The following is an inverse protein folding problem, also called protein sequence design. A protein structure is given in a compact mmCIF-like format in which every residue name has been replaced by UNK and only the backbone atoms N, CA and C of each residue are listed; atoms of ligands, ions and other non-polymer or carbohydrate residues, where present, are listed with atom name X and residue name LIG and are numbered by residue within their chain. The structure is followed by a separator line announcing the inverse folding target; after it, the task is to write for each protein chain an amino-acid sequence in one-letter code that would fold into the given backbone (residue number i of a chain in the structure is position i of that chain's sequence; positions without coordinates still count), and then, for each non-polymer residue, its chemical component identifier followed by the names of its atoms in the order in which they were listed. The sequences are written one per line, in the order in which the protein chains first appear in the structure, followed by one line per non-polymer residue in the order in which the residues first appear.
data_IF_954598611891
#
_entry.id   IF_954598611891
#
_cell.length_a   1.000
_cell.length_b   1.000
_cell.length_c   1.000
_cell.angle_alpha   90.00
_cell.angle_beta   90.00
_cell.angle_gamma   90.00
#
_symmetry.space_group_name_H-M   'P 1'
#
loop_
_entity.id
_entity.type
_entity.pdbx_description
1 polymer ?
#
# COMPACT_ATOMS: atom_id res chain seq x y z
N UNK A 1 -5.41 -16.51 -27.48
CA UNK A 1 -5.35 -16.81 -26.38
C UNK A 1 -3.98 -15.37 -26.10
N UNK A 2 -4.05 -14.62 -24.86
CA UNK A 2 -3.03 -13.21 -24.57
C UNK A 2 -1.49 -14.31 -24.48
N UNK A 3 -0.62 -14.47 -24.38
CA UNK A 3 0.64 -14.73 -24.03
C UNK A 3 1.05 -14.00 -23.32
N UNK A 4 0.51 -14.47 -22.00
CA UNK A 4 1.40 -13.62 -21.06
C UNK A 4 2.68 -14.02 -20.71
N UNK A 5 3.70 -13.50 -20.94
CA UNK A 5 5.29 -14.06 -21.11
C UNK A 5 5.56 -13.28 -19.61
N UNK A 6 5.99 -14.99 -19.00
CA UNK A 6 6.42 -14.76 -17.05
C UNK A 6 8.29 -14.39 -17.31
N UNK A 7 8.97 -12.99 -17.00
CA UNK A 7 10.01 -12.70 -17.20
C UNK A 7 10.59 -13.33 -15.82
N UNK A 8 11.52 -14.38 -16.28
CA UNK A 8 12.03 -15.41 -15.12
C UNK A 8 13.28 -14.11 -14.67
N UNK A 9 13.72 -12.94 -15.19
CA UNK A 9 14.50 -11.79 -15.02
C UNK A 9 14.57 -11.02 -15.99
N UNK A 10 14.79 -9.86 -15.73
CA UNK A 10 14.64 -8.74 -16.72
C UNK A 10 15.81 -8.47 -16.88
N UNK A 11 15.52 -8.43 -18.80
CA UNK A 11 16.60 -8.43 -19.27
C UNK A 11 17.13 -6.86 -19.05
N UNK A 12 18.23 -6.55 -19.54
CA UNK A 12 19.46 -5.21 -19.28
C UNK A 12 18.86 -4.61 -19.87
N UNK A 13 18.13 -4.80 -21.61
CA UNK A 13 17.20 -4.23 -22.51
C UNK A 13 16.74 -5.12 -23.07
N UNK A 14 15.51 -4.21 -23.60
CA UNK A 14 14.61 -5.20 -24.45
C UNK A 14 13.37 -3.71 -25.25
N UNK A 15 12.97 -4.12 -26.31
CA UNK A 15 12.02 -3.98 -26.68
C UNK A 15 10.49 -4.29 -26.50
N UNK A 16 9.55 -3.40 -26.51
CA UNK A 16 7.98 -4.07 -26.53
C UNK A 16 7.26 -2.50 -27.13
N UNK A 17 6.50 -2.90 -28.33
CA UNK A 17 5.84 -2.54 -28.60
C UNK A 17 5.80 -0.65 -28.97
N UNK A 18 7.35 -0.76 -29.77
CA UNK A 18 8.26 0.60 -30.21
C UNK A 18 8.74 1.38 -28.69
N UNK A 19 8.95 0.83 -27.67
CA UNK A 19 9.38 1.16 -26.24
C UNK A 19 10.53 0.17 -26.20
N UNK A 20 11.95 1.07 -26.63
CA UNK A 20 13.20 0.72 -26.21
C UNK A 20 13.42 0.92 -24.91
N UNK A 21 13.12 -0.02 -23.71
CA UNK A 21 13.66 -0.68 -22.83
C UNK A 21 14.96 -0.22 -22.12
N UNK A 22 15.32 -0.19 -20.98
CA UNK A 22 16.44 -0.23 -20.50
C UNK A 22 16.54 0.00 -18.80
N UNK A 23 16.86 -1.06 -18.36
CA UNK A 23 16.48 -1.97 -16.98
C UNK A 23 17.44 -0.11 -16.13
N UNK A 24 16.85 -0.11 -14.93
CA UNK A 24 17.71 0.92 -13.84
C UNK A 24 17.16 0.79 -12.52
N UNK A 25 18.22 0.96 -11.71
CA UNK A 25 17.64 1.71 -10.48
C UNK A 25 17.32 2.97 -9.83
N UNK A 26 15.99 2.97 -8.67
CA UNK A 26 15.46 4.02 -8.68
C UNK A 26 15.82 4.31 -7.21
N UNK A 27 16.72 5.52 -6.63
CA UNK A 27 16.85 6.07 -5.67
C UNK A 27 15.94 6.45 -4.83
N UNK A 28 15.08 7.76 -6.03
CA UNK A 28 13.83 8.16 -5.58
C UNK A 28 12.90 7.49 -6.46
N UNK A 29 11.53 7.78 -5.92
CA UNK A 29 10.09 7.21 -6.64
C UNK A 29 10.41 7.66 -7.83
N UNK A 30 10.12 6.99 -8.92
CA UNK A 30 10.03 7.55 -9.94
C UNK A 30 8.33 6.75 -10.58
N UNK A 31 7.67 8.16 -11.21
CA UNK A 31 5.87 7.91 -11.26
C UNK A 31 5.91 6.92 -12.84
N UNK A 32 5.30 5.72 -12.91
CA UNK A 32 4.56 4.46 -13.76
C UNK A 32 3.21 5.29 -14.76
N UNK A 33 3.33 5.74 -15.58
CA UNK A 33 2.34 6.25 -15.96
C UNK A 33 1.63 5.47 -16.65
N UNK A 34 1.63 3.86 -16.62
CA UNK A 34 0.67 2.99 -16.45
C UNK A 34 -0.28 2.41 -16.20
N UNK A 35 0.58 2.43 -14.36
CA UNK A 35 -0.48 1.75 -13.39
C UNK A 35 -1.02 3.01 -12.57
N UNK A 36 -0.27 4.43 -12.71
CA UNK A 36 -0.51 5.65 -12.00
C UNK A 36 0.12 5.48 -10.87
N UNK A 37 1.35 4.92 -10.63
CA UNK A 37 1.50 4.47 -9.31
C UNK A 37 3.51 4.56 -9.32
N UNK A 38 3.97 4.70 -8.12
CA UNK A 38 5.19 4.90 -7.86
C UNK A 38 6.04 3.22 -8.61
N UNK A 39 7.21 3.47 -9.01
CA UNK A 39 7.87 2.69 -9.26
C UNK A 39 9.24 2.71 -8.27
N UNK A 40 8.96 1.17 -7.27
CA UNK A 40 9.85 1.68 -5.98
C UNK A 40 9.74 0.29 -5.15
N UNK A 41 10.99 -0.10 -4.81
CA UNK A 41 11.66 -1.80 -4.71
C UNK A 41 13.11 -1.82 -5.23
N UNK A 42 14.07 -2.48 -4.65
CA UNK A 42 15.33 -2.78 -4.50
C UNK A 42 15.90 -3.22 -6.05
N UNK A 43 17.10 -2.84 -6.17
CA UNK A 43 17.72 -2.85 -7.09
C UNK A 43 16.64 -2.57 -8.43
N UNK A 44 16.75 -3.73 -9.43
CA UNK A 44 16.33 -3.00 -11.10
C UNK A 44 15.10 -3.50 -11.51
N UNK A 45 14.08 -2.55 -10.98
CA UNK A 45 12.76 -2.87 -10.46
C UNK A 45 11.89 -2.23 -11.52
N UNK A 46 12.69 -1.30 -12.57
CA UNK A 46 11.62 -0.91 -13.35
C UNK A 46 12.55 -0.64 -14.66
N UNK A 47 11.97 -0.25 -15.91
CA UNK A 47 12.57 0.22 -17.53
C UNK A 47 12.56 1.80 -17.53
N UNK A 48 13.51 2.68 -18.20
CA UNK A 48 13.36 3.95 -18.36
C UNK A 48 13.08 3.26 -20.44
N UNK A 49 12.40 3.76 -20.57
CA UNK A 49 11.64 3.48 -22.04
C UNK A 49 12.84 5.13 -22.72
N UNK A 50 13.99 4.57 -23.51
CA UNK A 50 14.67 5.72 -24.37
C UNK A 50 14.05 6.55 -25.62
N UNK A 51 12.92 5.97 -25.76
CA UNK A 51 12.45 6.80 -26.90
C UNK A 51 11.82 8.05 -26.24
N UNK A 52 10.88 7.74 -25.61
CA UNK A 52 9.84 8.64 -24.78
C UNK A 52 10.41 9.24 -23.14
N UNK A 53 11.50 8.90 -22.60
CA UNK A 53 12.07 9.14 -21.72
C UNK A 53 11.38 8.95 -20.11
N UNK A 54 9.98 7.82 -20.05
CA UNK A 54 9.50 7.47 -19.16
C UNK A 54 9.70 6.42 -18.21
N UNK A 55 9.35 5.90 -17.13
CA UNK A 55 9.71 5.26 -16.67
C UNK A 55 8.65 3.70 -16.24
N UNK A 56 8.70 2.81 -16.10
CA UNK A 56 8.11 1.73 -16.29
C UNK A 56 8.32 0.51 -15.27
N UNK A 57 7.59 -0.09 -14.21
CA UNK A 57 7.63 -1.41 -13.80
C UNK A 57 8.00 -2.41 -14.59
N UNK A 58 8.57 -2.65 -14.14
CA UNK A 58 8.80 -4.40 -15.37
C UNK A 58 7.57 -5.42 -15.64
N UNK A 59 7.04 -5.36 -14.69
CA UNK A 59 6.12 -6.12 -15.24
C UNK A 59 4.69 -5.35 -15.67
N UNK A 60 4.70 -3.90 -15.01
CA UNK A 60 3.83 -3.01 -16.09
C UNK A 60 4.22 -3.26 -17.86
N UNK A 61 5.30 -3.46 -18.17
CA UNK A 61 6.00 -3.25 -19.58
C UNK A 61 5.35 -4.98 -20.51
N UNK A 62 5.35 -6.00 -19.61
CA UNK A 62 4.72 -7.25 -20.20
C UNK A 62 3.33 -6.89 -20.67
N UNK A 63 2.37 -6.04 -19.79
CA UNK A 63 1.19 -6.13 -20.78
C UNK A 63 0.72 -4.61 -21.59
N UNK A 64 1.69 -3.97 -21.69
CA UNK A 64 1.87 -3.27 -22.36
C UNK A 64 1.75 -3.59 -24.08
N UNK A 65 0.79 -4.21 -24.83
CA UNK A 65 1.07 -4.83 -25.56
C UNK A 65 0.40 -4.58 -26.87
N UNK A 66 -0.45 -2.81 -26.98
CA UNK A 66 -1.20 -2.63 -27.64
C UNK A 66 -0.76 -0.61 -27.92
N UNK A 67 0.25 -0.35 -27.17
CA UNK A 67 0.38 0.66 -27.88
C UNK A 67 1.88 1.59 -27.89
N UNK A 68 1.96 2.12 -28.88
CA UNK A 68 2.94 2.86 -29.70
C UNK A 68 3.11 4.34 -28.87
N UNK A 69 5.03 3.91 -29.22
CA UNK A 69 5.34 4.87 -28.12
C UNK A 69 5.05 6.34 -28.64
N UNK A 70 4.87 6.87 -27.87
CA UNK A 70 4.56 8.23 -27.59
C UNK A 70 5.39 9.72 -28.08
N UNK A 71 6.89 9.08 -28.15
CA UNK A 71 7.98 9.84 -28.06
C UNK A 71 8.34 10.51 -26.86
N UNK A 72 9.33 11.58 -26.97
CA UNK A 72 10.04 12.28 -26.08
C UNK A 72 9.32 13.63 -25.69
N UNK A 73 8.06 13.69 -26.36
CA UNK A 73 7.33 14.69 -25.70
C UNK A 73 6.35 14.26 -24.53
N UNK A 74 6.22 13.28 -24.68
CA UNK A 74 4.79 12.82 -23.33
C UNK A 74 5.86 12.04 -22.41
N UNK A 75 7.15 12.75 -22.23
CA UNK A 75 7.54 12.48 -20.66
C UNK A 75 6.72 12.99 -19.66
N UNK A 76 6.07 11.89 -18.49
CA UNK A 76 5.72 12.76 -17.68
C UNK A 76 6.41 13.69 -16.96
N UNK A 77 5.79 14.88 -16.16
CA UNK A 77 6.32 16.22 -15.63
C UNK A 77 7.29 15.24 -14.73
N UNK A 78 7.10 14.57 -13.62
CA UNK A 78 7.55 13.83 -12.20
C UNK A 78 8.20 13.36 -12.84
N UNK A 79 8.69 12.56 -13.83
CA UNK A 79 10.13 12.36 -14.61
C UNK A 79 10.96 12.92 -15.61
N UNK A 80 10.76 13.96 -15.72
CA UNK A 80 11.95 14.70 -16.46
C UNK A 80 12.95 14.91 -15.97
N UNK A 81 12.97 15.48 -14.25
CA UNK A 81 14.43 15.97 -13.71
C UNK A 81 14.64 14.44 -12.83
N UNK A 82 14.09 13.45 -13.19
CA UNK A 82 14.39 12.09 -12.07
C UNK A 82 15.91 11.59 -12.62
N UNK A 83 16.70 11.50 -11.75
CA UNK A 83 17.89 10.55 -11.76
C UNK A 83 17.87 9.33 -11.39
N UNK A 84 18.43 8.23 -12.40
CA UNK A 84 18.68 7.22 -12.42
C UNK A 84 19.62 6.50 -12.69
N UNK A 85 20.21 5.26 -12.04
CA UNK A 85 21.19 4.67 -11.77
C UNK A 85 20.99 3.28 -12.74
N UNK A 86 22.54 3.07 -13.12
CA UNK A 86 22.40 1.47 -13.83
C UNK A 86 22.48 0.15 -12.66
N UNK A 87 23.48 0.21 -11.85
CA UNK A 87 23.48 -0.25 -10.44
C UNK A 87 22.99 0.11 -9.04
N UNK A 88 22.33 -0.79 -8.24
CA UNK A 88 21.87 -0.55 -6.93
C UNK A 88 23.34 -0.49 -6.48
N UNK A 89 22.88 0.96 -5.28
CA UNK A 89 23.62 1.15 -4.06
C UNK A 89 23.42 0.39 -3.05
N UNK A 90 24.82 -0.96 -2.35
CA UNK A 90 24.47 -1.52 -1.22
C UNK A 90 23.52 -0.39 0.18
N UNK A 91 22.96 -1.48 0.57
CA UNK A 91 21.71 -0.78 1.70
C UNK A 91 22.85 -0.11 2.92
N UNK A 92 23.73 -0.81 3.04
CA UNK A 92 25.33 -0.57 4.57
C UNK A 92 25.38 1.47 4.03
N UNK A 93 25.63 1.90 2.80
CA UNK A 93 25.87 3.08 1.91
C UNK A 93 24.79 4.00 2.41
N UNK A 94 23.44 3.49 2.91
CA UNK A 94 22.39 4.56 2.65
C UNK A 94 22.61 5.79 3.98
N UNK A 95 22.72 6.92 3.07
CA UNK A 95 22.26 8.38 4.38
C UNK A 95 20.95 8.14 5.36
N UNK A 96 20.54 8.55 6.03
CA UNK A 96 19.90 9.04 6.89
C UNK A 96 18.71 9.48 5.57
N UNK A 97 18.66 10.27 4.82
CA UNK A 97 17.62 10.50 4.06
C UNK A 97 17.08 9.76 2.87
N UNK A 98 18.39 8.40 2.58
CA UNK A 98 17.78 7.74 1.89
C UNK A 98 17.03 6.70 2.27
N UNK A 99 17.13 6.47 3.75
CA UNK A 99 16.13 5.91 4.77
C UNK A 99 14.77 6.24 4.71
N UNK A 100 14.76 7.64 4.93
CA UNK A 100 13.63 8.32 4.37
C UNK A 100 12.65 8.33 3.60
N UNK A 101 13.53 8.33 2.81
CA UNK A 101 12.83 8.19 0.58
C UNK A 101 12.21 6.88 0.93
N UNK A 102 13.17 5.71 1.37
CA UNK A 102 12.67 4.21 1.46
C UNK A 102 11.56 3.85 2.59
N UNK A 103 11.11 4.80 3.68
CA UNK A 103 10.15 4.69 4.39
C UNK A 103 8.86 5.15 3.21
N UNK A 104 9.31 6.49 2.66
CA UNK A 104 7.68 6.87 1.68
C UNK A 104 7.56 6.08 0.64
N UNK A 105 8.62 5.51 0.24
CA UNK A 105 8.22 4.09 -0.64
C UNK A 105 8.02 3.12 -0.52
N UNK A 106 8.31 2.45 0.86
CA UNK A 106 7.25 1.34 1.39
C UNK A 106 5.91 1.66 2.42
N UNK A 107 5.45 3.04 2.26
CA UNK A 107 4.46 3.51 2.85
C UNK A 107 4.45 3.62 4.03
N UNK A 108 5.46 3.89 4.73
CA UNK A 108 6.27 3.80 5.93
C UNK A 108 6.09 5.56 6.57
N UNK A 109 6.21 6.61 5.58
CA UNK A 109 6.75 7.65 5.48
C UNK A 109 5.97 8.49 6.73
N UNK A 110 5.61 7.96 8.04
CA UNK A 110 4.85 8.57 9.01
C UNK A 110 6.05 8.35 9.98
N UNK A 111 7.37 7.54 9.82
CA UNK A 111 7.79 7.27 10.63
C UNK A 111 9.18 8.03 10.15
N UNK A 112 9.24 8.41 9.33
CA UNK A 112 10.17 9.32 8.42
C UNK A 112 10.92 9.72 9.34
N UNK A 113 10.26 11.21 9.92
CA UNK A 113 10.42 12.24 11.36
C UNK A 113 10.98 11.25 12.74
N UNK A 114 10.80 10.78 12.87
CA UNK A 114 11.57 9.86 13.66
C UNK A 114 12.77 9.23 13.45
N UNK A 115 12.99 8.56 12.80
CA UNK A 115 13.98 7.89 11.80
C UNK A 115 14.56 8.74 11.90
N UNK A 116 14.74 9.87 10.94
CA UNK A 116 15.39 11.08 10.97
C UNK A 116 15.86 11.59 12.53
N UNK A 117 15.38 11.80 13.14
CA UNK A 117 16.04 12.42 14.62
C UNK A 117 16.45 11.55 14.85
N UNK A 118 15.97 10.23 14.59
CA UNK A 118 17.14 8.79 15.52
C UNK A 118 18.40 8.87 14.61
N UNK A 119 18.55 9.70 13.84
CA UNK A 119 19.52 9.50 12.97
C UNK A 119 20.22 7.63 12.35
N UNK A 120 18.60 6.60 11.86
CA UNK A 120 18.88 5.80 11.32
C UNK A 120 19.20 6.06 9.90
N UNK A 121 20.09 5.87 9.64
CA UNK A 121 20.95 5.26 8.22
C UNK A 121 21.21 3.61 8.11
N UNK A 122 21.45 3.64 6.68
CA UNK A 122 21.97 2.47 6.22
C UNK A 122 22.56 1.39 7.03
N UNK A 123 23.40 1.20 8.01
CA UNK A 123 23.70 0.24 8.82
C UNK A 123 22.80 0.36 10.22
N UNK A 124 22.43 0.72 10.65
CA UNK A 124 21.68 1.04 11.66
C UNK A 124 20.21 0.40 11.34
N UNK A 125 19.31 0.92 9.93
CA UNK A 125 18.41 0.09 9.39
C UNK A 125 18.76 -1.56 9.15
N UNK A 126 19.73 -1.69 9.08
CA UNK A 126 19.96 -3.37 8.58
C UNK A 126 20.32 -4.09 9.73
N UNK A 127 20.75 -3.72 11.22
CA UNK A 127 20.75 -4.40 12.65
C UNK A 127 19.35 -3.72 13.77
N UNK A 128 18.29 -3.35 12.88
CA UNK A 128 16.90 -3.10 13.54
C UNK A 128 16.53 -4.07 13.95
N UNK A 129 15.52 -4.14 15.24
CA UNK A 129 15.18 -5.31 16.05
C UNK A 129 14.43 -4.57 16.86
N UNK A 130 13.17 -6.07 16.91
CA UNK A 130 11.66 -5.48 17.43
C UNK A 130 11.93 -4.94 18.66
N UNK A 131 12.69 -4.84 19.49
CA UNK A 131 13.28 -4.08 21.05
C UNK A 131 13.36 -2.63 20.98
N UNK A 132 14.51 -2.59 19.87
CA UNK A 132 15.40 -1.62 19.57
C UNK A 132 13.58 -0.38 19.12
N UNK A 133 12.97 -0.90 18.34
CA UNK A 133 12.07 -0.48 17.64
C UNK A 133 10.87 0.02 18.83
N UNK A 134 10.68 -0.53 19.50
CA UNK A 134 9.59 -0.86 21.32
C UNK A 134 10.36 0.41 22.19
N UNK A 135 11.66 0.33 22.03
CA UNK A 135 12.61 0.94 22.68
C UNK A 135 12.22 2.31 22.16
N UNK A 136 12.67 2.82 21.18
CA UNK A 136 12.17 3.81 19.95
C UNK A 136 10.58 4.22 19.78
N UNK A 137 9.76 4.14 21.04
CA UNK A 137 8.52 4.44 21.26
C UNK A 137 7.33 4.02 19.94
N UNK A 138 7.84 2.90 19.15
CA UNK A 138 6.72 2.28 18.37
C UNK A 138 6.18 0.56 19.19
N UNK A 139 4.75 0.98 20.15
CA UNK A 139 4.56 0.23 20.83
C UNK A 139 3.76 -0.86 20.31
N UNK A 140 3.00 -0.49 18.99
CA UNK A 140 1.98 -1.43 18.32
C UNK A 140 2.83 -2.62 17.51
N UNK A 141 2.42 -3.53 17.78
CA UNK A 141 3.16 -4.96 17.46
C UNK A 141 3.06 -4.87 15.63
N UNK A 142 2.30 -4.55 15.34
CA UNK A 142 1.69 -5.00 13.56
C UNK A 142 2.36 -3.56 12.95
N UNK A 143 2.83 -2.62 13.66
CA UNK A 143 3.74 -1.44 13.20
C UNK A 143 5.08 -1.93 13.29
N UNK A 144 5.43 -2.15 14.20
CA UNK A 144 6.97 -2.83 14.31
C UNK A 144 7.41 -3.78 13.50
N UNK A 145 5.92 -5.15 13.58
CA UNK A 145 6.21 -6.05 12.68
C UNK A 145 5.85 -5.71 10.71
N UNK A 146 5.28 -4.18 10.74
CA UNK A 146 5.40 -4.09 9.35
C UNK A 146 6.99 -3.70 8.75
N UNK A 147 7.62 -2.66 9.42
CA UNK A 147 8.47 -2.18 9.29
C UNK A 147 9.62 -3.37 9.05
N UNK A 148 9.75 -4.36 10.15
CA UNK A 148 10.27 -5.32 9.86
C UNK A 148 10.32 -6.46 8.90
N UNK A 149 9.33 -6.31 8.79
CA UNK A 149 8.88 -7.36 7.09
C UNK A 149 9.73 -6.41 6.12
N UNK A 150 9.04 -4.75 5.95
CA UNK A 150 10.01 -4.49 4.60
C UNK A 150 11.31 -4.69 4.81
N UNK A 151 11.95 -4.62 6.04
CA UNK A 151 13.62 -4.40 6.34
C UNK A 151 14.33 -5.99 6.10
N UNK A 152 13.60 -6.83 6.26
CA UNK A 152 13.82 -8.62 5.99
C UNK A 152 13.22 -8.49 4.44
N UNK A 153 12.62 -8.00 3.36
CA UNK A 153 12.08 -7.98 2.14
C UNK A 153 13.92 -6.93 1.45
N UNK A 154 13.98 -5.60 2.89
CA UNK A 154 15.28 -5.08 2.21
C UNK A 154 16.48 -5.89 1.89
N UNK A 155 16.90 -7.25 3.08
CA UNK A 155 18.12 -7.35 3.22
C UNK A 155 18.09 -8.82 1.95
N UNK A 156 16.97 -9.20 1.67
CA UNK A 156 16.57 -10.54 0.51
C UNK A 156 16.58 -10.13 -0.43
N UNK A 157 17.09 -8.97 -1.14
CA UNK A 157 16.55 -8.28 -2.11
C UNK A 157 17.91 -8.33 -3.34
N UNK A 158 18.55 -9.48 -3.09
CA UNK A 158 19.41 -9.91 -4.50
C UNK A 158 18.91 -10.81 -5.61
N UNK A 159 17.68 -11.04 -5.42
CA UNK A 159 16.52 -12.02 -6.20
C UNK A 159 15.79 -11.12 -6.34
N UNK A 160 15.52 -10.97 -7.87
CA UNK A 160 14.30 -10.78 -8.53
C UNK A 160 13.38 -12.05 -8.28
N UNK A 161 12.55 -11.59 -8.01
CA UNK A 161 10.96 -12.01 -7.87
C UNK A 161 10.22 -11.97 -8.81
N UNK A 162 9.77 -12.75 -9.95
CA UNK A 162 8.71 -12.05 -11.02
C UNK A 162 7.09 -12.55 -9.97
N UNK A 163 6.62 -11.86 -10.50
CA UNK A 163 4.96 -12.15 -10.80
C UNK A 163 4.89 -13.16 -11.58
N UNK A 164 4.57 -14.50 -11.23
CA UNK A 164 4.35 -15.34 -11.86
C UNK A 164 3.18 -15.62 -12.35
N UNK A 165 2.87 -15.13 -13.64
CA UNK A 165 1.05 -15.54 -14.53
C UNK A 165 0.69 -16.77 -13.89
N UNK A 166 1.36 -17.69 -14.43
CA UNK A 166 1.62 -19.53 -14.39
C UNK A 166 0.54 -20.32 -13.42
N UNK A 167 0.45 -19.02 -12.40
CA UNK A 167 -0.36 -19.88 -11.27
C UNK A 167 -1.98 -19.00 -11.11
N UNK A 168 -1.82 -18.09 -12.23
CA UNK A 168 -3.72 -17.77 -13.06
C UNK A 168 -3.74 -18.42 -14.69
N UNK A 169 -2.79 -19.25 -15.26
CA UNK A 169 -2.67 -19.22 -16.64
C UNK A 169 -4.01 -19.62 -16.90
N UNK A 170 -4.98 -20.24 -16.38
CA UNK A 170 -6.29 -20.81 -16.94
C UNK A 170 -7.52 -20.02 -16.81
N UNK A 171 -7.04 -18.85 -15.49
CA UNK A 171 -8.35 -18.36 -14.62
C UNK A 171 -7.72 -17.02 -14.96
N UNK A 172 -6.72 -16.19 -16.28
CA UNK A 172 -6.42 -14.92 -16.38
C UNK A 172 -7.95 -14.33 -17.40
N UNK A 173 -8.41 -13.40 -17.03
CA UNK A 173 -9.14 -12.95 -17.75
C UNK A 173 -8.34 -10.96 -18.07
N UNK A 174 -8.79 -10.37 -19.19
CA UNK A 174 -8.55 -9.01 -19.02
C UNK A 174 -9.17 -8.53 -17.53
N UNK A 175 -8.80 -7.76 -16.82
CA UNK A 175 -9.24 -7.36 -15.03
C UNK A 175 -10.35 -7.43 -15.15
N UNK A 176 -11.14 -7.94 -14.95
CA UNK A 176 -12.32 -7.22 -15.16
C UNK A 176 -13.18 -7.30 -13.48
N UNK A 177 -12.31 -6.85 -12.52
CA UNK A 177 -12.40 -6.29 -11.36
C UNK A 177 -12.83 -4.69 -11.49
N UNK A 178 -12.27 -3.96 -12.47
CA UNK A 178 -12.72 -2.76 -12.77
C UNK A 178 -12.78 -1.95 -11.45
N UNK A 179 -13.88 -1.12 -11.61
CA UNK A 179 -13.96 -0.06 -10.12
C UNK A 179 -14.37 -0.67 -8.89
N UNK A 180 -14.62 -1.76 -8.86
CA UNK A 180 -14.59 -2.99 -7.59
C UNK A 180 -13.40 -2.69 -6.37
N UNK A 181 -12.12 -2.37 -6.81
CA UNK A 181 -10.97 -2.40 -5.94
C UNK A 181 -11.00 -0.87 -5.20
N UNK A 182 -11.56 -1.29 -4.43
CA UNK A 182 -11.82 -0.26 -3.06
C UNK A 182 -10.04 0.02 -2.52
N UNK A 183 -9.96 1.12 -2.24
CA UNK A 183 -8.21 1.31 -1.07
C UNK A 183 -8.73 0.51 0.21
N UNK A 184 -7.71 0.16 0.76
CA UNK A 184 -8.18 -0.46 2.22
C UNK A 184 -7.32 -0.28 3.19
N UNK A 185 -7.16 0.22 3.97
CA UNK A 185 -6.40 0.03 5.05
C UNK A 185 -6.44 -1.53 5.83
N UNK A 186 -5.29 -2.13 6.08
CA UNK A 186 -5.57 -3.54 6.84
C UNK A 186 -4.66 -3.40 8.01
N UNK A 187 -4.82 -3.68 9.23
CA UNK A 187 -4.73 -3.69 10.53
C UNK A 187 -4.25 -5.00 11.28
N UNK A 188 -3.95 -6.02 10.22
CA UNK A 188 -3.08 -7.22 10.26
C UNK A 188 -2.30 -7.35 8.53
N UNK A 189 -1.14 -8.00 9.26
CA UNK A 189 -0.25 -8.33 8.15
C UNK A 189 -1.19 -9.03 6.84
N UNK A 190 -1.19 -8.57 5.47
CA UNK A 190 -2.20 -8.94 4.21
C UNK A 190 -0.51 -9.00 3.13
N UNK A 191 -1.28 -10.39 2.16
CA UNK A 191 -0.47 -10.42 1.38
C UNK A 191 -1.34 -10.15 0.20
N UNK A 192 -0.48 -9.78 -0.68
CA UNK A 192 -1.26 -9.91 -2.17
C UNK A 192 -1.40 -10.94 -2.90
N UNK A 193 -2.52 -11.35 -3.20
CA UNK A 193 -3.29 -12.52 -3.81
C UNK A 193 -2.72 -12.55 -5.27
N UNK A 194 -1.96 -11.98 -5.81
CA UNK A 194 -1.08 -12.04 -7.23
C UNK A 194 0.14 -12.47 -6.84
N UNK A 195 1.19 -11.79 -5.93
CA UNK A 195 2.25 -11.83 -6.25
C UNK A 195 3.10 -12.22 -4.52
N UNK A 196 2.08 -12.29 -3.53
CA UNK A 196 2.43 -13.13 -2.37
C UNK A 196 3.25 -12.59 -1.98
N UNK A 197 3.65 -11.09 -2.47
CA UNK A 197 4.14 -10.37 -1.13
C UNK A 197 3.46 -9.54 -0.14
N UNK A 198 3.87 -9.04 0.95
CA UNK A 198 3.62 -8.41 1.79
C UNK A 198 2.72 -6.80 1.37
N UNK A 199 1.74 -6.65 1.87
CA UNK A 199 1.24 -5.05 1.28
C UNK A 199 1.86 -4.00 2.74
N UNK A 200 3.18 -3.79 2.03
CA UNK A 200 3.77 -2.99 3.33
C UNK A 200 2.86 -1.49 3.95
N UNK A 201 3.09 -0.47 4.29
CA UNK A 201 2.40 0.14 5.13
C UNK A 201 1.56 -0.09 6.61
N UNK A 202 1.22 1.04 6.77
CA UNK A 202 0.23 1.01 8.59
C UNK A 202 -1.20 1.57 7.59
N UNK A 203 -1.63 2.43 6.96
CA UNK A 203 -2.55 2.90 5.76
C UNK A 203 -2.46 2.52 4.56
N UNK A 204 -3.46 2.25 4.34
CA UNK A 204 -4.02 2.49 2.36
C UNK A 204 -2.88 1.39 1.69
N UNK A 205 -2.54 0.21 2.60
CA UNK A 205 -1.38 -0.51 2.16
C UNK A 205 -1.62 -1.62 0.90
N UNK A 206 -2.59 -1.49 0.42
CA UNK A 206 -3.44 -1.93 -0.73
C UNK A 206 -4.75 -1.71 -1.35
N UNK A 207 -5.21 -2.45 -2.47
CA UNK A 207 -6.55 -2.42 -2.51
C UNK A 207 -7.47 -3.88 -2.38
N UNK A 208 -8.60 -3.59 -2.22
CA UNK A 208 -9.50 -4.97 -1.80
C UNK A 208 -11.12 -4.83 -2.83
N UNK A 209 -10.96 -5.92 -3.21
CA UNK A 209 -11.82 -6.25 -4.40
C UNK A 209 -13.53 -6.42 -3.33
N UNK A 210 -14.46 -5.24 -3.39
CA UNK A 210 -15.66 -4.95 -2.79
C UNK A 210 -16.25 -6.23 -2.76
N UNK A 211 -16.02 -6.97 -3.95
CA UNK A 211 -17.27 -8.20 -4.61
C UNK A 211 -16.63 -9.72 -4.39
N UNK A 212 -15.62 -9.81 -4.36
CA UNK A 212 -14.99 -11.21 -4.21
C UNK A 212 -13.91 -11.14 -3.16
N UNK A 213 -13.58 -10.21 -2.55
CA UNK A 213 -12.63 -9.82 -1.21
C UNK A 213 -11.31 -10.10 -1.80
N UNK A 214 -10.36 -9.96 -3.00
CA UNK A 214 -9.45 -10.20 -3.70
C UNK A 214 -8.46 -9.17 -3.54
N UNK A 215 -7.24 -9.57 -2.50
CA UNK A 215 -6.60 -8.05 -1.73
C UNK A 215 -5.26 -8.14 -3.06
N UNK A 216 -4.93 -6.92 -3.35
CA UNK A 216 -3.50 -6.79 -4.63
C UNK A 216 -2.82 -5.43 -3.88
N UNK A 217 -1.83 -5.67 -4.38
CA UNK A 217 -1.35 -4.21 -4.56
C UNK A 217 -2.07 -3.43 -5.79
N UNK A 218 -1.54 -1.92 -5.42
CA UNK A 218 -1.93 -1.00 -6.52
C UNK A 218 -1.37 -1.42 -7.85
N UNK A 219 -0.42 -1.50 -7.79
CA UNK A 219 0.47 -2.34 -9.63
C UNK A 219 -0.05 -3.42 -9.69
N UNK A 220 -0.24 -4.43 -8.72
CA UNK A 220 -0.73 -5.63 -9.36
C UNK A 220 -2.08 -5.74 -9.64
N UNK A 221 -3.04 -4.92 -9.16
CA UNK A 221 -4.76 -4.22 -9.80
C UNK A 221 -4.76 -3.90 -11.19
N UNK A 222 -3.34 -3.75 -11.92
CA UNK A 222 -3.77 -3.16 -13.22
C UNK A 222 -3.42 -4.73 -14.38
N UNK A 223 -2.88 -5.87 -13.80
CA UNK A 223 -2.08 -6.61 -14.01
C UNK A 223 -3.14 -7.94 -14.40
N UNK A 224 -3.35 -8.89 -15.27
CA UNK A 224 -4.16 -9.81 -15.34
C UNK A 224 -4.53 -10.45 -13.75
N UNK A 225 -5.58 -11.07 -13.62
CA UNK A 225 -6.03 -11.81 -12.42
C UNK A 225 -6.92 -12.38 -12.67
N UNK A 226 -7.61 -13.07 -11.32
CA UNK A 226 -8.67 -14.05 -11.93
C UNK A 226 -10.12 -13.63 -11.98
N UNK A 227 -11.15 -14.08 -12.36
CA UNK A 227 -12.45 -13.57 -12.41
C UNK A 227 -13.26 -12.91 -11.32
N UNK A 228 -13.26 -11.73 -11.29
CA UNK A 228 -14.27 -11.21 -9.92
C UNK A 228 -15.62 -12.56 -10.43
N UNK A 229 -15.59 -12.94 -9.35
CA UNK A 229 -17.39 -13.37 -8.58
C UNK A 229 -17.29 -13.22 -7.45
N UNK A 230 -18.50 -12.57 -7.15
CA UNK A 230 -19.00 -12.62 -5.93
C UNK A 230 -19.23 -13.67 -5.16
N UNK A 231 -18.36 -13.28 -3.92
CA UNK A 231 -18.01 -14.30 -2.37
C UNK A 231 -18.64 -14.00 -1.24
N UNK A 232 -19.52 -14.68 -0.55
CA UNK A 232 -19.75 -14.68 0.83
C UNK A 232 -18.34 -14.38 1.34
N UNK A 233 -17.44 -14.17 1.23
CA UNK A 233 -16.44 -14.00 2.33
C UNK A 233 -16.49 -12.39 2.80
N UNK A 234 -15.59 -12.47 4.39
CA UNK A 234 -16.24 -11.21 5.39
C UNK A 234 -14.53 -10.43 4.58
N UNK A 235 -15.43 -9.25 4.50
CA UNK A 235 -14.69 -8.45 3.64
C UNK A 235 -13.86 -7.46 4.86
N UNK A 236 -12.58 -6.85 4.56
CA UNK A 236 -12.08 -5.51 5.71
C UNK A 236 -12.77 -3.96 5.38
N UNK A 237 -12.73 -4.15 3.41
CA UNK A 237 -13.27 -3.14 3.18
C UNK A 237 -15.41 -3.72 3.46
N UNK A 238 -15.96 -2.40 3.88
CA UNK A 238 -16.93 -3.07 4.19
C UNK A 238 -18.10 -1.93 4.02
N UNK A 239 -19.24 -1.58 3.81
CA UNK A 239 -20.06 -1.11 3.44
C UNK A 239 -19.96 0.26 4.46
N UNK A 240 -19.67 0.65 5.21
CA UNK A 240 -19.49 1.70 5.89
C UNK A 240 -18.05 2.48 5.51
N UNK A 241 -17.22 1.90 6.70
CA UNK A 241 -15.95 2.25 6.84
C UNK A 241 -15.22 2.07 5.12
N UNK A 242 -15.16 2.76 3.90
CA UNK A 242 -14.78 2.55 3.08
C UNK A 242 -15.22 2.62 1.72
N UNK A 243 -16.66 2.97 1.65
CA UNK A 243 -17.48 3.70 1.09
C UNK A 243 -17.52 5.18 0.97
N UNK A 244 -17.71 5.47 -0.60
CA UNK A 244 -18.16 7.17 -0.22
C UNK A 244 -18.59 8.02 0.49
N UNK A 245 -18.17 9.07 1.06
CA UNK A 245 -18.94 9.86 1.71
C UNK A 245 -20.67 9.88 1.84
N UNK A 246 -20.81 10.02 0.65
CA UNK A 246 -22.19 10.41 -0.18
C UNK A 246 -23.25 9.15 -0.03
N UNK A 247 -22.50 8.10 -0.12
CA UNK A 247 -23.00 6.65 -0.30
C UNK A 247 -23.23 5.96 1.12
N UNK A 248 -23.17 6.73 2.42
CA UNK A 248 -23.22 5.78 3.48
C UNK A 248 -24.43 6.71 4.00
N UNK A 249 -25.07 5.87 4.99
CA UNK A 249 -26.08 5.52 5.57
C UNK A 249 -26.05 7.31 6.55
N UNK A 250 -27.02 8.04 6.24
CA UNK A 250 -27.62 9.42 7.05
C UNK A 250 -28.11 9.49 8.13
N UNK A 251 -27.85 10.15 9.30
CA UNK A 251 -29.03 10.51 10.05
C UNK A 251 -29.58 11.32 9.77
N UNK A 252 -30.89 11.36 10.69
CA UNK A 252 -32.21 11.55 10.26
C UNK A 252 -32.23 13.44 10.65
N UNK A 253 -31.53 13.32 11.83
CA UNK A 253 -31.66 14.57 12.61
C UNK A 253 -30.35 15.90 12.41
N UNK A 254 -28.84 15.12 12.22
CA UNK A 254 -28.05 15.89 11.66
C UNK A 254 -27.55 15.74 10.60
N UNK A 255 -28.27 15.21 9.60
CA UNK A 255 -28.56 15.55 8.07
C UNK A 255 -26.23 14.94 7.55
N UNK A 256 -25.45 14.17 9.04
CA UNK A 256 -24.39 13.73 8.99
C UNK A 256 -23.62 12.41 8.68
N UNK A 257 -23.32 11.57 8.01
CA UNK A 257 -23.28 9.98 8.24
C UNK A 257 -23.35 9.55 9.57
N UNK A 258 -23.97 8.24 9.84
CA UNK A 258 -24.16 8.18 11.32
C UNK A 258 -23.38 7.62 12.05
N UNK A 259 -22.19 6.96 11.70
CA UNK A 259 -21.14 6.81 11.80
C UNK A 259 -20.05 7.96 12.16
N UNK A 260 -20.08 9.26 12.17
CA UNK A 260 -19.93 10.47 12.57
C UNK A 260 -20.28 10.59 13.72
N UNK A 261 -21.58 11.22 13.54
CA UNK A 261 -22.76 11.46 14.90
C UNK A 261 -22.82 10.57 15.61
N UNK A 262 -22.25 9.10 15.17
CA UNK A 262 -21.68 8.51 16.57
C UNK A 262 -21.16 8.28 16.96
N UNK A 263 -20.00 8.04 16.49
CA UNK A 263 -18.49 8.22 17.22
C UNK A 263 -18.00 9.76 17.67
N UNK A 264 -18.58 10.89 17.01
CA UNK A 264 -18.80 12.11 18.19
C UNK A 264 -19.27 12.19 19.08
N UNK A 265 -20.44 11.37 19.34
CA UNK A 265 -21.27 11.69 20.84
C UNK A 265 -20.42 10.23 21.76
N UNK A 266 -20.42 9.47 21.18
CA UNK A 266 -19.99 8.22 22.10
C UNK A 266 -18.56 9.57 22.85
N UNK A 267 -17.51 10.10 21.73
CA UNK A 267 -16.44 10.85 23.06
C UNK A 267 -16.57 11.70 23.82
N UNK A 268 -17.88 12.53 23.62
CA UNK A 268 -18.40 13.48 24.52
C UNK A 268 -18.90 12.55 25.28
N UNK A 269 -19.24 11.79 25.34
CA UNK A 269 -20.00 10.69 26.60
C UNK A 269 -18.66 10.63 27.25
N UNK A 270 -17.65 9.77 26.43
CA UNK A 270 -16.53 9.33 27.39
C UNK A 270 -16.25 10.32 28.09
N UNK A 271 -15.70 12.03 27.28
CA UNK A 271 -15.64 13.00 28.44
C UNK A 271 -16.21 13.40 28.91
N UNK A 272 -17.19 13.38 29.18
CA UNK A 272 -18.31 13.68 30.32
C UNK A 272 -18.37 12.99 31.57
N UNK A 273 -18.25 10.96 31.49
CA UNK A 273 -17.83 10.50 31.92
C UNK A 273 -16.81 10.51 33.25
N UNK A 274 -15.24 11.11 32.62
CA UNK A 274 -14.11 11.09 32.68
C UNK A 274 -13.67 12.82 32.72
N UNK A 275 -14.23 13.20 33.36
CA UNK A 275 -13.45 14.66 33.73
C UNK A 275 -12.00 15.22 34.14
N UNK A 276 -11.30 13.95 33.88
CA UNK A 276 -9.54 14.06 34.17
C UNK A 276 -8.94 13.96 32.49
N UNK A 277 -10.07 13.63 31.90
CA UNK A 277 -9.64 13.68 30.43
C UNK A 277 -10.20 14.85 29.22
N UNK A 278 -9.40 16.00 28.67
CA UNK A 278 -9.87 16.76 27.94
C UNK A 278 -10.47 15.95 26.76
N UNK A 279 -10.79 16.57 25.45
CA UNK A 279 -11.53 16.22 24.27
C UNK A 279 -10.20 16.09 23.56
N UNK A 280 -9.15 17.18 23.55
CA UNK A 280 -8.13 17.29 22.90
C UNK A 280 -7.40 15.93 22.98
N UNK A 281 -6.79 15.22 24.11
CA UNK A 281 -6.41 14.18 24.81
C UNK A 281 -6.60 13.35 24.29
N UNK A 282 -8.01 12.78 24.62
CA UNK A 282 -8.96 11.90 23.97
C UNK A 282 -8.45 11.37 22.78
N UNK A 283 -8.27 12.67 21.33
CA UNK A 283 -7.83 12.69 19.98
C UNK A 283 -6.39 12.32 19.77
N UNK A 284 -5.61 12.41 21.15
CA UNK A 284 -4.44 12.04 21.04
C UNK A 284 -3.72 10.59 21.11
N UNK A 285 -4.54 9.85 22.22
CA UNK A 285 -4.22 8.38 22.03
C UNK A 285 -4.37 7.56 21.33
N UNK A 286 -3.42 7.09 20.40
CA UNK A 286 -3.03 5.66 19.74
C UNK A 286 -3.96 4.83 20.60
N UNK A 287 -4.73 4.09 19.73
CA UNK A 287 -4.79 2.55 19.88
C UNK A 287 -4.51 1.35 19.55
N UNK A 288 -3.94 0.13 19.42
CA UNK A 288 -3.58 -0.86 19.79
C UNK A 288 -4.00 -1.17 17.59
N UNK A 289 -3.85 -1.48 16.46
CA UNK A 289 -4.09 -1.79 15.66
C UNK A 289 -4.95 -2.81 15.41
N UNK A 290 -4.90 -3.93 16.81
CA UNK A 290 -6.01 -5.27 16.80
C UNK A 290 -7.19 -4.78 17.68
N UNK A 291 -7.20 -4.02 18.46
CA UNK A 291 -8.64 -2.88 18.91
C UNK A 291 -9.32 -2.43 17.54
N UNK A 292 -8.19 -1.56 17.13
CA UNK A 292 -8.96 -0.61 15.68
C UNK A 292 -9.57 -1.50 14.78
N UNK A 293 -9.12 -2.80 14.52
CA UNK A 293 -9.33 -3.91 13.68
C UNK A 293 -11.02 -4.25 14.13
N UNK A 294 -10.80 -4.74 15.27
CA UNK A 294 -12.49 -5.22 16.38
C UNK A 294 -13.06 -4.17 15.74
N UNK A 295 -13.32 -3.05 16.57
CA UNK A 295 -13.81 -1.80 16.43
C UNK A 295 -14.25 -2.08 14.97
N UNK A 296 -13.56 -1.54 13.95
CA UNK A 296 -14.13 -1.36 12.44
C UNK A 296 -15.32 -2.86 12.06
N UNK A 297 -14.99 -4.00 12.59
CA UNK A 297 -15.70 -5.39 12.15
C UNK A 297 -16.59 -5.04 13.16
N UNK A 298 -16.93 -4.26 13.65
CA UNK A 298 -18.41 -3.96 15.22
C UNK A 298 -19.16 -2.68 14.38
N UNK A 299 -18.31 -2.13 13.99
CA UNK A 299 -19.19 -0.72 12.82
C UNK A 299 -19.79 -1.42 11.85
N UNK A 300 -18.67 -2.21 11.20
CA UNK A 300 -19.46 -2.76 9.66
C UNK A 300 -20.85 -3.68 10.13
N UNK A 301 -20.41 -4.24 11.14
CA UNK A 301 -21.21 -5.99 11.34
C UNK A 301 -22.82 -4.50 11.97
N UNK A 302 -22.71 -3.60 12.94
CA UNK A 302 -23.56 -2.91 13.90
C UNK A 302 -24.32 -1.64 13.66
N UNK A 303 -23.74 -1.02 12.70
CA UNK A 303 -23.54 0.74 12.68
C UNK A 303 -25.04 1.13 13.12
N UNK A 304 -25.98 0.47 12.76
CA UNK A 304 -27.39 0.74 13.00
C UNK A 304 -28.39 0.23 14.17
N UNK A 305 -27.30 -0.89 15.22
CA UNK A 305 -27.58 -1.07 16.28
C UNK A 305 -28.07 0.20 17.52
N UNK A 306 -28.80 0.02 18.23
CA UNK A 306 -28.78 1.15 19.22
C UNK A 306 -27.63 1.12 20.55
N UNK A 307 -27.15 -0.33 20.46
CA UNK A 307 -26.03 -0.63 21.93
C UNK A 307 -24.90 -0.64 21.17
N UNK A 308 -24.65 -0.07 19.87
CA UNK A 308 -23.03 0.46 19.65
C UNK A 308 -22.28 1.52 20.51
N UNK A 309 -22.74 2.63 21.08
CA UNK A 309 -22.26 3.59 21.77
C UNK A 309 -21.50 2.64 23.38
N UNK A 310 -22.06 2.05 23.99
CA UNK A 310 -21.46 1.74 24.87
C UNK A 310 -20.16 0.30 24.39
N UNK A 311 -20.39 -0.41 23.48
CA UNK A 311 -18.97 -0.89 23.02
C UNK A 311 -17.14 0.23 22.25
N UNK A 312 -17.88 1.20 22.02
CA UNK A 312 -16.74 2.00 21.70
C UNK A 312 -16.26 2.45 22.63
N UNK A 313 -16.86 2.84 24.20
CA UNK A 313 -16.06 3.17 24.96
C UNK A 313 -15.70 2.02 25.80
N UNK A 314 -15.71 1.00 25.73
CA UNK A 314 -14.86 -0.10 25.90
C UNK A 314 -13.92 -0.57 25.30
N UNK A 315 -13.29 0.11 23.61
CA UNK A 315 -12.68 0.12 23.22
C UNK A 315 -11.62 1.17 22.97
N UNK A 316 -11.97 2.41 23.44
CA UNK A 316 -10.95 3.72 23.60
C UNK A 316 -10.80 3.11 24.71
#
# INVERSE_FOLDING_TARGET
MANYVSITSPHRETIVSDHKYRLRYFKTPAWCPYCEDYIWGSGNIGYQCTNCGDYFHVECTLVLTTGSCPGLSACHPNNRALVTHDSSIPVCDWTVNDVCEWLAVVNLYRYAPNFQSLKYDGEILLSLTDEQLKHDHIHDVFQRQSILDAIKELKTRDKYRPISFERFRTQLTTNNHGDNFICTTFYERRTCDLCEKYLYGIIHQGLQCSRCGLVMHRQCSKLPSKRCVHTNKQLECHIIIGTDFNDQPIDAKTQLPIIITRLCQSLEIMVQENPALSLIDAYRFSIESARIAQLRKLINDNVLEYSFLILIVLFI
#
